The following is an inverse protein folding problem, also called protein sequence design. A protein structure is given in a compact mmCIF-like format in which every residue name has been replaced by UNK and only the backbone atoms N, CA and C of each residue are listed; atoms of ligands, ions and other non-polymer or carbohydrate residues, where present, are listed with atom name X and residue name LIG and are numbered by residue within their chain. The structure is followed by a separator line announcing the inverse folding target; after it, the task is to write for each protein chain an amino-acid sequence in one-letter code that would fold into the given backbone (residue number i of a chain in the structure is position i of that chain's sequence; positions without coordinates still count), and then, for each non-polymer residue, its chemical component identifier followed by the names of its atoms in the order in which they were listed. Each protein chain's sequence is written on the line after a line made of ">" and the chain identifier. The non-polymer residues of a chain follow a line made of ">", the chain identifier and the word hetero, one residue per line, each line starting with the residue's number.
data_IF_612010177448
#
_entry.id   IF_612010177448
#
_cell.length_a   1.000
_cell.length_b   1.000
_cell.length_c   1.000
_cell.angle_alpha   90.00
_cell.angle_beta   90.00
_cell.angle_gamma   90.00
#
_symmetry.space_group_name_H-M   'P 1'
#
loop_
_entity.id
_entity.type
_entity.pdbx_description
1 polymer ?
#
# COMPACT_ATOMS: atom_id res chain seq x y z
N UNK A 1 -7.21 -7.47 -18.66
CA UNK A 1 -8.95 -6.70 -18.34
C UNK A 1 -8.62 -5.63 -17.17
N UNK A 2 -8.07 -4.06 -17.51
CA UNK A 2 -8.38 -3.34 -16.40
C UNK A 2 -9.77 -3.37 -15.94
N UNK A 3 -10.20 -4.24 -14.29
CA UNK A 3 -11.55 -3.95 -13.99
C UNK A 3 -11.21 -2.44 -13.23
N UNK A 4 -13.23 -1.57 -13.02
CA UNK A 4 -12.94 -0.43 -13.12
C UNK A 4 -12.44 -0.31 -11.61
N UNK A 5 -12.45 -1.32 -10.89
CA UNK A 5 -11.68 -1.04 -9.23
C UNK A 5 -10.21 -0.48 -9.66
N UNK A 6 -9.74 -1.23 -10.37
CA UNK A 6 -7.96 -0.94 -10.94
C UNK A 6 -7.65 0.09 -11.51
N UNK A 7 -8.87 1.00 -12.26
CA UNK A 7 -8.86 2.45 -12.61
C UNK A 7 -8.84 3.32 -11.06
N UNK A 8 -9.64 3.06 -10.22
CA UNK A 8 -10.10 3.58 -9.09
C UNK A 8 -8.60 3.85 -8.42
N UNK A 9 -8.10 2.71 -8.21
CA UNK A 9 -7.00 2.61 -7.29
C UNK A 9 -5.83 3.29 -7.65
N UNK A 10 -5.38 2.96 -9.22
CA UNK A 10 -4.45 3.76 -9.84
C UNK A 10 -4.90 5.32 -10.02
N UNK A 11 -5.98 5.83 -10.08
CA UNK A 11 -6.13 7.44 -9.66
C UNK A 11 -6.04 7.57 -8.36
N UNK A 12 -6.51 7.12 -7.39
CA UNK A 12 -6.19 7.18 -5.80
C UNK A 12 -5.27 6.78 -4.91
N UNK A 13 -4.47 5.89 -5.12
CA UNK A 13 -3.34 5.28 -4.57
C UNK A 13 -1.93 6.57 -4.82
N UNK A 14 -1.60 7.14 -5.64
CA UNK A 14 -0.79 8.10 -5.87
C UNK A 14 -1.01 9.37 -4.87
N UNK A 15 -2.27 9.78 -4.89
CA UNK A 15 -2.92 10.69 -3.92
C UNK A 15 -2.32 10.42 -2.58
N UNK A 16 -2.92 9.29 -1.86
CA UNK A 16 -3.20 8.37 -0.81
C UNK A 16 -1.36 8.58 -0.01
N UNK A 17 -0.89 8.23 -1.14
CA UNK A 17 0.65 8.14 -0.54
C UNK A 17 1.49 9.35 -0.14
N UNK A 18 1.19 10.74 -1.37
CA UNK A 18 1.58 11.48 -1.21
C UNK A 18 0.86 12.48 -0.17
N UNK A 19 -0.43 12.19 0.42
CA UNK A 19 -0.76 12.82 1.40
C UNK A 19 -0.41 12.21 2.82
N UNK A 20 -0.17 10.83 2.82
CA UNK A 20 0.60 9.96 3.87
C UNK A 20 2.21 10.64 4.16
N UNK A 21 2.85 10.94 3.05
CA UNK A 21 4.54 10.99 3.03
C UNK A 21 4.66 12.18 3.68
N UNK A 22 3.50 13.62 3.05
CA UNK A 22 3.48 15.05 3.45
C UNK A 22 3.30 15.21 5.23
N UNK A 23 2.14 14.32 5.52
CA UNK A 23 2.29 14.10 6.74
C UNK A 23 3.35 13.72 7.72
N UNK A 24 4.01 12.25 7.25
CA UNK A 24 5.16 11.78 7.74
C UNK A 24 5.98 12.80 7.80
N UNK A 25 6.28 13.22 7.11
CA UNK A 25 7.07 14.50 6.88
C UNK A 25 7.61 15.41 8.38
N UNK A 26 6.35 15.34 8.45
CA UNK A 26 6.20 16.72 9.80
C UNK A 26 6.63 16.05 10.95
N UNK A 27 7.79 17.35 11.54
CA UNK A 27 8.83 17.02 12.40
C UNK A 27 8.28 16.09 13.47
N UNK A 28 7.16 16.29 13.89
CA UNK A 28 6.60 15.73 15.05
C UNK A 28 6.34 14.16 14.72
N UNK A 29 5.58 13.72 13.49
CA UNK A 29 5.57 12.95 12.98
C UNK A 29 6.82 11.89 12.96
N UNK A 30 7.32 12.36 11.86
CA UNK A 30 9.20 11.91 12.21
C UNK A 30 9.95 11.51 13.15
N UNK A 31 9.33 12.43 14.36
CA UNK A 31 10.45 11.40 15.35
C UNK A 31 9.62 10.23 16.27
N UNK A 32 8.42 9.91 15.73
CA UNK A 32 7.67 8.87 16.42
C UNK A 32 7.72 7.51 15.47
N UNK A 33 8.01 8.11 14.04
CA UNK A 33 7.20 7.00 13.21
C UNK A 33 8.84 7.09 12.02
N UNK A 34 9.88 6.00 11.87
CA UNK A 34 10.29 6.27 10.48
C UNK A 34 9.30 5.14 9.37
N UNK A 35 10.11 5.68 8.15
CA UNK A 35 9.74 5.63 6.73
C UNK A 35 9.19 4.41 6.40
N UNK A 36 10.13 3.53 6.93
CA UNK A 36 9.80 2.06 7.03
C UNK A 36 8.59 1.34 7.33
N UNK A 37 8.33 2.33 8.49
CA UNK A 37 6.75 1.63 9.32
C UNK A 37 6.01 2.18 8.27
N UNK A 38 6.24 3.45 8.16
CA UNK A 38 4.51 4.44 7.40
C UNK A 38 4.69 3.18 5.86
N UNK A 39 5.67 3.07 5.20
CA UNK A 39 5.55 1.84 3.71
C UNK A 39 4.88 0.77 4.40
N UNK A 40 5.36 0.38 5.86
CA UNK A 40 5.01 -0.97 6.07
C UNK A 40 3.03 -0.99 6.32
N UNK A 41 2.80 0.27 7.00
CA UNK A 41 1.44 0.46 7.46
C UNK A 41 0.69 0.72 6.13
N UNK A 42 1.52 1.41 4.93
CA UNK A 42 0.45 1.55 3.95
C UNK A 42 -0.03 0.15 3.13
N UNK A 43 1.12 -0.12 3.28
CA UNK A 43 1.40 -1.97 2.65
C UNK A 43 0.13 -2.86 3.10
N UNK A 44 0.09 -2.91 4.28
CA UNK A 44 -0.91 -3.62 4.99
C UNK A 44 -2.42 -3.25 5.29
N UNK A 45 -2.52 -1.72 5.05
CA UNK A 45 -3.69 -1.29 4.38
C UNK A 45 -4.77 -1.73 3.40
N UNK A 46 -3.10 -1.63 2.14
CA UNK A 46 -4.01 -2.31 1.00
C UNK A 46 -4.02 -3.57 1.00
N UNK A 47 -3.83 -4.62 1.53
CA UNK A 47 -3.71 -5.88 2.26
C UNK A 47 -5.20 -5.74 2.59
N UNK A 48 -5.38 -5.35 3.85
CA UNK A 48 -6.84 -5.16 4.55
C UNK A 48 -8.21 -4.51 3.61
N UNK A 49 -7.51 -3.57 2.17
CA UNK A 49 -8.60 -3.58 1.59
C UNK A 49 -9.10 -4.52 0.36
N UNK A 50 -8.59 -5.36 0.63
CA UNK A 50 -8.31 -6.78 -0.67
C UNK A 50 -7.92 -6.21 -2.12
N UNK A 51 -6.66 -4.83 -1.87
CA UNK A 51 -5.93 -4.77 -3.39
C UNK A 51 -5.06 -5.63 -3.84
N UNK A 52 -4.13 -6.14 -2.58
CA UNK A 52 -3.08 -7.13 -2.33
C UNK A 52 -3.47 -8.36 -1.26
N UNK A 53 -2.61 -9.31 -2.35
CA UNK A 53 -3.22 -10.63 -0.99
C UNK A 53 -2.02 -10.40 -0.16
N UNK A 54 -3.10 -11.28 1.07
CA UNK A 54 -2.65 -11.01 2.67
C UNK A 54 -1.65 -12.49 2.59
N UNK A 55 -0.95 -12.83 2.06
CA UNK A 55 -0.07 -13.68 2.25
C UNK A 55 0.92 -13.30 0.83
N UNK A 56 1.16 -12.55 0.55
CA UNK A 56 2.52 -11.38 0.43
C UNK A 56 3.23 -10.97 1.43
N UNK A 57 4.28 -11.25 1.55
CA UNK A 57 5.25 -10.53 2.47
C UNK A 57 5.40 -8.95 2.09
N UNK A 58 5.98 -7.93 3.02
CA UNK A 58 5.92 -6.81 2.92
C UNK A 58 7.54 -6.67 2.13
N UNK A 59 7.50 -6.17 0.50
CA UNK A 59 8.56 -6.51 -0.43
C UNK A 59 9.52 -5.74 -0.21
N UNK A 60 10.30 -5.92 1.18
CA UNK A 60 11.32 -5.23 1.56
C UNK A 60 12.55 -4.91 1.01
N UNK A 61 12.86 -5.71 0.08
CA UNK A 61 13.98 -5.52 -0.95
C UNK A 61 13.89 -4.16 -1.63
N UNK A 62 12.45 -4.15 -2.15
CA UNK A 62 12.25 -3.15 -3.01
C UNK A 62 12.12 -1.98 -2.25
N UNK A 63 11.37 -1.84 -1.34
CA UNK A 63 11.25 -0.65 -0.57
C UNK A 63 12.45 0.16 0.14
N UNK A 64 13.44 -1.09 0.72
CA UNK A 64 14.84 -0.85 0.85
C UNK A 64 15.41 -0.13 -0.07
N UNK A 65 15.72 -0.50 -1.58
CA UNK A 65 16.26 -0.26 -3.04
C UNK A 65 15.90 1.32 -2.84
N UNK A 66 14.88 1.97 -2.39
CA UNK A 66 13.81 3.23 -2.63
C UNK A 66 14.55 4.49 -1.05
N UNK A 67 15.31 3.05 -0.10
CA UNK A 67 14.79 4.07 1.31
C UNK A 67 15.45 5.58 1.12
N UNK A 68 16.17 6.10 0.69
CA UNK A 68 16.90 6.85 0.62
C UNK A 68 16.19 7.90 -0.23
N UNK A 69 15.40 7.86 -1.06
CA UNK A 69 14.49 8.30 -2.19
C UNK A 69 12.92 8.31 -1.25
N UNK A 70 12.67 9.38 -0.97
CA UNK A 70 11.40 9.93 0.04
C UNK A 70 10.24 9.97 -1.24
N UNK A 71 10.83 9.69 -2.20
CA UNK A 71 9.58 10.00 -3.68
C UNK A 71 8.67 9.19 -3.53
N UNK A 72 7.16 9.53 -3.01
CA UNK A 72 5.84 9.33 -3.17
C UNK A 72 5.68 8.60 -4.24
N UNK A 73 5.72 9.35 -5.73
CA UNK A 73 5.47 8.62 -6.46
C UNK A 73 5.93 7.17 -6.74
N UNK A 74 7.75 7.05 -5.99
CA UNK A 74 8.08 5.38 -6.44
C UNK A 74 7.40 4.81 -5.20
N UNK A 75 7.08 4.65 -4.41
CA UNK A 75 6.32 4.27 -3.73
C UNK A 75 5.02 3.38 -4.23
N UNK A 76 4.03 4.62 -4.80
CA UNK A 76 2.96 4.75 -5.57
C UNK A 76 3.11 3.22 -6.82
N UNK A 77 3.94 3.67 -7.40
CA UNK A 77 4.34 2.52 -8.41
C UNK A 77 4.71 1.27 -8.16
N UNK A 78 5.75 1.02 -6.82
CA UNK A 78 6.44 -0.51 -6.25
C UNK A 78 4.94 -1.18 -5.93
N UNK A 79 3.78 -0.36 -5.28
CA UNK A 79 2.13 -0.87 -4.60
C UNK A 79 1.38 -1.20 -5.78
N UNK A 80 1.44 -0.26 -6.95
CA UNK A 80 0.97 -0.92 -8.04
C UNK A 80 1.51 -1.75 -8.83
N UNK A 81 2.48 -2.24 -9.43
CA UNK A 81 3.02 -2.65 -10.04
C UNK A 81 2.91 -4.44 -8.74
N UNK A 82 3.00 -4.54 -7.83
CA UNK A 82 1.98 -5.41 -6.57
C UNK A 82 0.94 -5.71 -7.14
N UNK A 83 -0.08 -4.74 -6.88
CA UNK A 83 -1.81 -4.97 -7.05
C UNK A 83 -1.90 -6.02 -8.37
N UNK A 84 -0.98 -5.42 -9.71
CA UNK A 84 -1.35 -5.81 -10.59
C UNK A 84 -0.88 -7.11 -11.13
N UNK A 85 0.28 -7.69 -10.81
CA UNK A 85 0.52 -8.91 -10.99
C UNK A 85 -0.20 -9.89 -9.92
N UNK A 86 -0.63 -9.27 -8.76
CA UNK A 86 -1.29 -10.33 -8.09
C UNK A 86 -2.76 -9.92 -7.91
N UNK A 87 -3.45 -9.81 -8.59
CA UNK A 87 -5.04 -9.40 -9.20
C UNK A 87 -6.10 -10.20 -8.20
N UNK A 88 -6.54 -9.59 -7.06
CA UNK A 88 -7.89 -10.69 -6.73
C UNK A 88 -8.91 -10.40 -7.31
N UNK A 89 -9.89 -11.87 -7.52
CA UNK A 89 -10.73 -11.46 -7.87
C UNK A 89 -11.79 -11.48 -6.95
N UNK A 90 -13.23 -10.70 -7.17
CA UNK A 90 -14.12 -9.70 -6.23
C UNK A 90 -14.35 -10.58 -4.82
N UNK A 91 -14.54 -11.84 -4.92
CA UNK A 91 -14.87 -13.02 -4.08
C UNK A 91 -13.37 -12.99 -3.18
N UNK A 92 -12.39 -13.67 -3.24
CA UNK A 92 -11.67 -13.38 -2.96
C UNK A 92 -11.10 -11.80 -2.07
N UNK A 93 -11.34 -10.62 -2.37
CA UNK A 93 -11.68 -9.33 -1.96
C UNK A 93 -12.35 -9.27 -0.66
N UNK A 94 -13.41 -9.67 -1.14
CA UNK A 94 -14.57 -9.72 -0.15
C UNK A 94 -14.09 -10.35 1.01
N UNK A 95 -13.68 -11.60 0.95
CA UNK A 95 -13.37 -13.03 1.59
C UNK A 95 -11.80 -12.37 2.87
N UNK A 96 -11.07 -12.05 2.42
CA UNK A 96 -10.07 -10.95 2.66
C UNK A 96 -10.36 -9.98 3.39
N UNK A 97 -11.10 -9.08 3.17
CA UNK A 97 -12.12 -8.20 4.03
C UNK A 97 -12.72 -8.14 5.03
N UNK A 98 -13.50 -9.13 5.28
CA UNK A 98 -13.96 -9.74 5.79
C UNK A 98 -13.62 -10.86 6.93
N UNK A 99 -12.63 -11.24 6.92
CA UNK A 99 -11.55 -11.60 7.71
C UNK A 99 -10.59 -10.98 8.51
N UNK A 100 -9.98 -9.90 7.67
CA UNK A 100 -9.54 -8.62 8.03
C UNK A 100 -10.68 -8.15 9.81
N UNK A 101 -11.82 -7.91 9.72
CA UNK A 101 -12.60 -7.72 10.16
C UNK A 101 -12.85 -8.18 11.03
N UNK A 102 -12.53 -9.75 11.11
CA UNK A 102 -12.66 -10.24 12.02
C UNK A 102 -11.41 -11.13 13.04
N UNK A 103 -10.61 -10.67 13.05
CA UNK A 103 -9.04 -10.87 13.22
C UNK A 103 -8.73 -9.40 14.25
N UNK A 104 -9.50 -8.68 13.76
CA UNK A 104 -9.34 -7.21 14.87
C UNK A 104 -9.76 -7.23 15.51
#
# INVERSE_FOLDING_TARGET
>A
MHTLEGKRIQLSLPGIVATIHEWSSEAAVSRCMHWTEVTQMIWRSFQIQGYTREDRGYPQGTFESIRNNSDPSLVSDIILAEIFKYTLSSEERKLQRENALRKG
#
